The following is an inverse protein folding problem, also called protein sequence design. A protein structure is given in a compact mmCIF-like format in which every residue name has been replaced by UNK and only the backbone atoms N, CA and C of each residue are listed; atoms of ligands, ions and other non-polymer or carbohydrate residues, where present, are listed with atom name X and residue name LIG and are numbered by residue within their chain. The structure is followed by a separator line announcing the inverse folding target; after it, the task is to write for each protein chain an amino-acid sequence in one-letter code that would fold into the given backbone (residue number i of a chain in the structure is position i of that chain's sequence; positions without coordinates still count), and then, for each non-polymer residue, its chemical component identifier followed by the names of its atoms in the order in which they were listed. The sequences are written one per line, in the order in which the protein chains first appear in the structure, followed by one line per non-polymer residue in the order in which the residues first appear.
data_IF_071894689663
#
_entry.id   IF_071894689663
#
_cell.length_a   1.000
_cell.length_b   1.000
_cell.length_c   1.000
_cell.angle_alpha   90.00
_cell.angle_beta   90.00
_cell.angle_gamma   90.00
#
_symmetry.space_group_name_H-M   'P 1'
#
loop_
_entity.id
_entity.type
_entity.pdbx_description
1 polymer ?
#
# COMPACT_ATOMS: atom_id res chain seq x y z
N UNK A 1 -7.20 -22.33 -7.61
CA UNK A 1 -8.32 -21.50 -6.36
C UNK A 1 -9.01 -20.15 -7.01
N UNK A 2 -9.62 -20.02 -6.63
CA UNK A 2 -10.21 -18.51 -6.83
C UNK A 2 -9.10 -17.49 -6.47
N UNK A 3 -8.74 -16.45 -7.26
CA UNK A 3 -7.80 -15.46 -6.76
C UNK A 3 -8.50 -14.05 -6.67
N UNK A 4 -8.87 -13.68 -5.26
CA UNK A 4 -9.79 -12.49 -4.60
C UNK A 4 -8.89 -11.23 -4.54
N UNK A 5 -7.60 -11.54 -4.44
CA UNK A 5 -6.64 -9.87 -4.46
C UNK A 5 -6.72 -9.57 -6.15
N UNK A 6 -6.34 -10.69 -6.95
CA UNK A 6 -6.37 -10.41 -8.77
C UNK A 6 -7.52 -9.98 -9.03
N UNK A 7 -8.67 -10.62 -8.95
CA UNK A 7 -9.92 -10.16 -9.28
C UNK A 7 -10.31 -8.37 -8.33
N UNK A 8 -9.76 -8.69 -7.24
CA UNK A 8 -10.21 -7.01 -6.78
C UNK A 8 -9.17 -5.72 -7.55
N UNK A 9 -8.04 -6.23 -7.62
CA UNK A 9 -6.52 -5.30 -7.91
C UNK A 9 -7.60 -4.82 -9.86
N UNK A 10 -7.50 -6.10 -10.57
CA UNK A 10 -8.14 -6.19 -11.81
C UNK A 10 -9.23 -5.38 -12.41
N UNK A 11 -9.96 -5.23 -10.92
CA UNK A 11 -11.47 -4.56 -10.99
C UNK A 11 -13.03 -5.46 -11.77
N UNK A 12 -12.28 -6.40 -11.54
CA UNK A 12 -13.72 -7.44 -11.68
C UNK A 12 -13.93 -7.91 -10.22
N UNK A 13 -13.22 -8.01 -9.11
CA UNK A 13 -13.66 -8.39 -7.93
C UNK A 13 -13.72 -6.93 -6.74
N UNK A 14 -14.44 -7.38 -5.68
CA UNK A 14 -14.61 -6.72 -4.75
C UNK A 14 -13.66 -7.06 -3.28
N UNK A 15 -13.47 -6.10 -2.64
CA UNK A 15 -12.78 -6.16 -1.57
C UNK A 15 -13.84 -7.01 0.11
N UNK A 16 -13.43 -7.13 0.93
CA UNK A 16 -14.10 -8.26 2.05
C UNK A 16 -15.21 -6.90 2.05
N UNK A 17 -15.11 -5.88 2.34
CA UNK A 17 -16.07 -4.94 2.74
C UNK A 17 -17.42 -4.57 1.37
N UNK A 18 -17.07 -4.99 0.43
CA UNK A 18 -18.10 -4.85 -0.91
C UNK A 18 -17.28 -3.48 -1.84
N UNK A 19 -16.43 -3.07 -1.20
CA UNK A 19 -15.52 -1.94 -2.56
C UNK A 19 -14.90 -2.49 -3.65
N UNK A 20 -15.46 -1.71 -4.85
CA UNK A 20 -14.30 -2.26 -5.89
C UNK A 20 -13.29 -1.22 -5.39
N UNK A 21 -12.36 -1.75 -6.88
CA UNK A 21 -10.38 -0.75 -6.37
C UNK A 21 -11.24 0.23 -6.90
N UNK A 22 -12.08 0.85 -7.69
CA UNK A 22 -12.82 2.37 -8.07
C UNK A 22 -12.96 2.82 -6.85
N UNK A 23 -13.97 2.19 -6.09
CA UNK A 23 -14.48 3.09 -4.70
C UNK A 23 -13.25 3.48 -4.37
N UNK A 24 -12.42 2.34 -3.59
CA UNK A 24 -11.45 2.66 -2.57
C UNK A 24 -10.56 3.56 -3.11
N UNK A 25 -10.24 3.85 -4.73
CA UNK A 25 -9.31 5.00 -5.08
C UNK A 25 -9.73 6.47 -4.91
N UNK A 26 -11.12 6.42 -4.86
CA UNK A 26 -12.09 7.42 -5.01
C UNK A 26 -12.69 8.03 -3.54
N UNK A 27 -12.03 7.17 -2.66
CA UNK A 27 -11.95 7.55 -0.99
C UNK A 27 -11.71 8.73 -0.75
N UNK A 28 -12.18 9.91 -0.22
CA UNK A 28 -11.48 11.49 0.49
C UNK A 28 -10.24 10.79 2.06
N UNK A 29 -9.51 11.60 1.33
CA UNK A 29 -8.57 11.70 2.92
C UNK A 29 -8.74 11.20 4.17
N UNK A 30 -10.06 11.68 4.00
CA UNK A 30 -10.95 11.41 5.50
C UNK A 30 -11.36 9.92 5.82
N UNK A 31 -11.84 9.29 4.63
CA UNK A 31 -11.98 8.01 4.50
C UNK A 31 -10.57 7.10 5.19
N UNK A 32 -9.57 7.70 4.24
CA UNK A 32 -8.98 6.81 3.63
C UNK A 32 -8.25 6.56 5.34
N UNK A 33 -7.69 7.70 6.43
CA UNK A 33 -7.30 8.14 7.34
C UNK A 33 -8.24 7.00 8.99
N UNK A 34 -9.97 7.60 8.21
CA UNK A 34 -10.91 6.42 9.43
C UNK A 34 -10.65 5.17 9.58
N UNK A 35 -10.77 4.73 7.46
CA UNK A 35 -10.93 3.26 7.92
C UNK A 35 -9.70 2.70 7.02
N UNK A 36 -9.19 1.48 7.51
CA UNK A 36 -7.75 0.85 7.61
C UNK A 36 -7.75 -0.75 6.94
N UNK A 37 -9.18 -0.94 6.31
CA UNK A 37 -9.13 -2.71 5.78
C UNK A 37 -8.95 -2.65 4.35
N UNK A 38 -9.14 -1.58 3.56
CA UNK A 38 -8.64 -1.22 2.35
C UNK A 38 -7.31 -1.35 2.09
N UNK A 39 -6.79 -1.02 2.67
CA UNK A 39 -5.19 -1.17 2.62
C UNK A 39 -4.47 -2.79 2.28
N UNK A 40 -4.79 -3.62 2.92
CA UNK A 40 -4.45 -5.00 3.05
C UNK A 40 -4.79 -5.48 1.08
N UNK A 41 -6.04 -4.97 0.59
CA UNK A 41 -6.52 -5.04 -0.55
C UNK A 41 -5.72 -4.51 -1.59
N UNK A 42 -5.56 -3.29 -1.46
CA UNK A 42 -5.03 -1.97 -2.38
C UNK A 42 -2.90 -2.11 -2.38
N UNK A 43 -2.79 -2.44 -1.20
CA UNK A 43 -1.22 -3.43 -0.97
C UNK A 43 -1.30 -4.70 -0.36
N UNK A 44 -1.09 -5.82 -1.21
CA UNK A 44 -1.13 -7.04 -0.53
C UNK A 44 -0.20 -8.02 -0.49
N UNK A 45 -0.03 -8.54 0.19
CA UNK A 45 1.04 -9.43 1.02
C UNK A 45 0.95 -11.01 0.73
N UNK A 46 2.20 -11.31 0.71
CA UNK A 46 2.05 -12.72 1.00
C UNK A 46 2.39 -13.50 2.69
N UNK A 47 2.30 -12.39 3.20
CA UNK A 47 1.99 -12.55 4.85
C UNK A 47 0.31 -12.37 5.83
N UNK A 48 0.33 -12.77 6.78
CA UNK A 48 -0.96 -12.67 7.12
C UNK A 48 -0.73 -11.28 7.49
N UNK A 49 -1.47 -10.54 7.69
CA UNK A 49 -2.02 -9.07 8.62
C UNK A 49 -2.04 -9.01 10.12
N UNK A 50 -1.29 -9.17 11.09
CA UNK A 50 -1.82 -8.77 12.46
C UNK A 50 -2.52 -7.99 12.69
N UNK A 51 -2.93 -6.88 12.09
CA UNK A 51 -3.50 -5.55 12.48
C UNK A 51 -4.86 -6.21 11.63
N UNK A 52 -5.29 -6.72 10.56
CA UNK A 52 -6.47 -7.44 10.10
C UNK A 52 -6.00 -9.46 10.19
N UNK A 53 -6.46 -9.99 10.64
CA UNK A 53 -6.09 -10.89 10.32
C UNK A 53 -7.18 -12.11 9.29
N UNK A 54 -8.41 -11.24 8.67
CA UNK A 54 -9.10 -11.30 8.17
C UNK A 54 -8.92 -11.25 6.51
N UNK A 55 -7.76 -10.43 6.11
CA UNK A 55 -7.67 -10.05 4.87
C UNK A 55 -6.89 -11.34 4.11
N UNK A 56 -7.11 -11.00 2.86
CA UNK A 56 -6.68 -12.29 2.33
C UNK A 56 -4.96 -12.53 1.93
N UNK A 57 -4.31 -13.88 1.84
CA UNK A 57 -2.72 -13.22 1.40
C UNK A 57 -2.88 -13.80 0.36
N UNK A 58 -1.59 -12.82 -0.05
CA UNK A 58 -1.17 -13.31 -2.04
C UNK A 58 -0.53 -14.72 -1.79
N UNK A 59 -0.75 -15.72 -2.50
CA UNK A 59 0.09 -17.02 -3.04
C UNK A 59 0.63 -16.46 -4.21
N UNK A 60 1.72 -17.17 -4.43
CA UNK A 60 2.49 -17.29 -5.78
C UNK A 60 1.87 -17.27 -6.90
N UNK A 61 0.64 -18.07 -7.13
CA UNK A 61 0.14 -17.97 -8.52
C UNK A 61 -0.47 -16.66 -9.07
N UNK A 62 -1.41 -15.96 -7.83
CA UNK A 62 -2.30 -14.87 -7.72
C UNK A 62 -0.98 -13.31 -8.20
N UNK A 63 -0.08 -13.64 -7.19
CA UNK A 63 1.04 -12.78 -7.39
C UNK A 63 1.80 -12.34 -9.22
N UNK A 64 1.83 -13.61 -10.16
CA UNK A 64 2.17 -13.96 -10.91
C UNK A 64 0.99 -13.37 -12.03
N UNK A 65 -0.37 -13.46 -11.48
CA UNK A 65 -1.81 -13.19 -11.94
C UNK A 65 -1.37 -11.86 -12.32
N UNK A 66 -0.98 -10.97 -10.75
CA UNK A 66 -1.19 -9.59 -11.04
C UNK A 66 -0.09 -8.98 -11.58
N UNK A 67 1.27 -9.81 -11.63
CA UNK A 67 2.14 -9.02 -12.42
C UNK A 67 2.11 -9.29 -14.11
N UNK A 68 1.10 -9.71 -14.31
CA UNK A 68 1.29 -10.30 -16.01
C UNK A 68 -0.19 -9.75 -16.36
N UNK A 69 -1.03 -8.99 -15.69
CA UNK A 69 -2.23 -8.40 -15.76
C UNK A 69 -2.23 -6.51 -15.82
N UNK A 70 -2.61 -6.04 -17.17
CA UNK A 70 -2.25 -4.84 -16.85
C UNK A 70 -2.99 -4.12 -16.59
N UNK A 71 -4.37 -4.13 -16.30
CA UNK A 71 -5.46 -3.56 -15.30
C UNK A 71 -4.90 -3.35 -14.00
N UNK A 72 -4.35 -4.75 -13.45
CA UNK A 72 -4.12 -4.64 -12.21
C UNK A 72 -2.72 -3.70 -11.90
N UNK A 73 -1.90 -4.30 -12.54
CA UNK A 73 -0.75 -2.88 -12.88
C UNK A 73 -1.31 -1.54 -12.80
N UNK A 74 -1.94 -1.01 -13.58
CA UNK A 74 -2.75 -0.02 -13.57
C UNK A 74 -3.30 0.49 -12.23
N UNK A 75 -3.90 -0.23 -11.32
CA UNK A 75 -4.53 -0.20 -10.14
C UNK A 75 -3.71 0.01 -9.44
N UNK A 76 -2.70 -0.74 -9.08
CA UNK A 76 -1.82 -0.75 -8.42
C UNK A 76 -0.69 0.74 -8.28
N UNK A 77 -0.54 1.27 -9.35
CA UNK A 77 0.02 2.58 -9.43
C UNK A 77 -0.73 3.58 -9.35
N UNK A 78 -2.04 3.42 -9.87
CA UNK A 78 -2.79 4.84 -9.37
C UNK A 78 -3.35 4.07 -7.43
N UNK A 79 -3.24 3.36 -7.10
CA UNK A 79 -2.87 3.09 -5.27
C UNK A 79 -2.08 4.01 -5.25
N UNK A 80 -0.66 3.89 -5.79
CA UNK A 80 0.66 4.35 -5.11
C UNK A 80 0.05 6.17 -5.30
N UNK A 81 0.00 6.47 -6.64
CA UNK A 81 -0.17 7.66 -6.48
C UNK A 81 -1.14 8.37 -5.73
N UNK A 82 -2.39 7.54 -4.98
CA UNK A 82 -3.18 7.77 -4.01
C UNK A 82 -3.21 8.46 -2.61
N UNK A 83 -2.11 6.87 -2.84
CA UNK A 83 -1.22 6.95 -1.48
C UNK A 83 -0.02 8.44 -1.29
N UNK A 84 0.67 9.25 -2.31
CA UNK A 84 1.02 9.44 -2.55
C UNK A 84 0.67 11.27 -2.14
N UNK A 85 -0.80 11.00 -2.46
CA UNK A 85 -1.08 12.24 -2.39
C UNK A 85 -1.47 12.59 -1.50
N UNK A 86 -1.90 11.21 -0.60
CA UNK A 86 -2.54 11.54 1.24
C UNK A 86 -1.37 11.89 1.70
N UNK A 87 -0.46 11.26 1.64
CA UNK A 87 0.84 11.61 2.76
C UNK A 87 1.46 13.32 2.09
N UNK A 88 1.15 13.47 0.66
CA UNK A 88 1.24 15.09 0.40
C UNK A 88 0.74 16.18 1.14
N UNK A 89 -0.98 15.74 1.08
CA UNK A 89 -1.49 16.78 1.74
C UNK A 89 -1.64 16.59 3.01
N UNK A 90 -1.35 15.94 3.96
CA UNK A 90 -1.60 15.72 5.14
C UNK A 90 -0.41 15.23 6.00
N UNK A 91 -0.40 16.51 7.61
CA UNK A 91 1.28 16.05 7.80
C UNK A 91 1.00 15.62 9.43
N UNK A 92 -0.18 15.12 9.63
CA UNK A 92 -0.24 14.18 11.19
C UNK A 92 0.35 12.59 10.90
N UNK A 93 0.87 12.57 10.27
CA UNK A 93 1.26 11.34 10.14
C UNK A 93 3.02 11.85 10.52
N UNK A 94 3.36 12.94 9.86
CA UNK A 94 4.86 13.06 10.48
C UNK A 94 5.22 13.46 11.95
N UNK A 95 5.08 12.80 12.66
CA UNK A 95 5.06 12.36 14.16
C UNK A 95 5.73 11.09 14.22
N UNK A 96 6.32 10.89 15.78
CA UNK A 96 6.96 9.74 16.38
C UNK A 96 6.48 8.61 16.45
N UNK A 97 5.52 8.00 16.29
CA UNK A 97 4.57 7.62 15.97
C UNK A 97 2.71 7.68 15.64
N UNK A 98 2.89 7.02 14.33
CA UNK A 98 1.95 7.18 13.86
C UNK A 98 1.49 5.19 13.23
N UNK A 99 -0.04 4.97 13.21
CA UNK A 99 -0.32 4.07 12.52
C UNK A 99 -0.04 3.75 10.71
N UNK A 100 -0.10 4.85 10.39
CA UNK A 100 0.35 4.94 8.76
C UNK A 100 1.79 4.58 8.67
N UNK A 101 2.94 4.46 9.69
CA UNK A 101 4.24 3.73 9.23
C UNK A 101 4.55 2.81 8.63
N UNK A 102 3.42 1.79 9.71
CA UNK A 102 3.06 0.52 8.72
C UNK A 102 2.53 0.57 7.75
N UNK A 103 1.68 1.23 7.94
CA UNK A 103 1.13 1.63 5.83
C UNK A 103 1.97 1.36 5.21
N UNK A 104 2.64 2.35 4.86
CA UNK A 104 4.44 3.06 4.45
C UNK A 104 5.24 1.26 4.21
N UNK A 105 5.51 1.07 5.14
CA UNK A 105 5.54 -0.81 5.07
C UNK A 105 5.27 -1.21 4.04
N UNK A 106 4.00 -1.46 4.39
CA UNK A 106 3.25 -1.94 3.31
C UNK A 106 3.18 -2.12 2.24
N UNK A 107 3.14 -0.76 2.08
CA UNK A 107 3.29 -0.20 0.62
C UNK A 107 4.25 -0.67 -0.18
N UNK A 108 5.42 -0.50 0.48
CA UNK A 108 7.00 -0.25 -0.40
C UNK A 108 6.96 -1.36 -0.41
N UNK A 109 6.55 -2.80 0.59
CA UNK A 109 6.92 -4.43 0.01
C UNK A 109 6.25 -5.13 -0.79
N UNK A 110 4.77 -4.27 -0.87
CA UNK A 110 3.72 -4.78 -1.67
C UNK A 110 4.21 -4.47 -3.18
N UNK A 111 4.41 -2.90 -3.48
CA UNK A 111 4.92 -2.52 -4.72
C UNK A 111 6.12 -2.72 -5.23
N UNK A 112 7.09 -3.29 -4.30
CA UNK A 112 8.55 -4.04 -4.58
C UNK A 112 8.17 -5.35 -5.58
N UNK A 113 7.43 -6.11 -4.53
CA UNK A 113 6.50 -7.37 -4.67
C UNK A 113 5.95 -7.51 -6.44
N UNK A 114 4.78 -6.55 -6.40
CA UNK A 114 4.11 -6.85 -7.52
C UNK A 114 3.98 -5.62 -8.85
N UNK A 115 4.79 -4.43 -8.57
CA UNK A 115 5.01 -3.70 -9.65
C UNK A 115 6.41 -2.81 -9.78
N UNK A 116 8.00 -3.99 -8.96
CA UNK A 116 8.63 -3.98 -9.26
C UNK A 116 9.76 -2.67 -8.46
N UNK A 117 10.91 -3.33 -8.00
CA UNK A 117 11.95 -1.69 -7.98
C UNK A 117 12.10 -0.66 -8.03
N UNK A 118 11.47 -0.01 -9.04
CA UNK A 118 11.62 1.31 -9.04
C UNK A 118 10.24 2.31 -9.12
N UNK A 119 8.60 1.30 -8.79
CA UNK A 119 7.72 2.07 -8.27
C UNK A 119 7.81 1.71 -6.91
N UNK A 120 8.52 1.33 -5.86
CA UNK A 120 8.82 1.14 -4.82
C UNK A 120 9.82 2.05 -4.61
N UNK A 121 10.82 2.18 -5.01
CA UNK A 121 12.05 3.30 -4.89
C UNK A 121 11.31 4.59 -4.95
N UNK A 122 10.24 4.69 -5.84
CA UNK A 122 9.78 6.42 -6.29
C UNK A 122 8.49 6.67 -4.95
N UNK A 123 8.09 5.64 -4.50
CA UNK A 123 7.25 5.87 -3.32
C UNK A 123 7.91 5.91 -2.18
N UNK A 124 9.02 5.57 -1.71
CA UNK A 124 10.09 5.65 -0.86
C UNK A 124 10.62 6.59 -0.77
N UNK A 125 11.35 7.29 -1.61
CA UNK A 125 11.65 8.63 -1.96
C UNK A 125 11.01 9.51 -1.52
N UNK A 126 9.77 9.70 -2.33
CA UNK A 126 8.71 10.35 -1.72
C UNK A 126 8.63 10.99 -0.24
N UNK A 127 8.48 9.57 0.28
CA UNK A 127 7.77 9.79 2.06
C UNK A 127 9.26 10.09 2.69
N UNK A 128 10.69 9.52 1.96
CA UNK A 128 11.72 10.34 3.04
C UNK A 128 12.02 11.56 2.79
N UNK A 129 11.83 12.28 1.36
CA UNK A 129 11.51 13.41 1.35
C UNK A 129 11.03 14.53 1.99
N UNK A 130 9.30 13.84 2.48
CA UNK A 130 8.38 14.89 3.60
C UNK A 130 9.50 13.95 4.57
N UNK A 131 9.87 13.54 5.51
CA UNK A 131 10.44 13.42 6.62
C UNK A 131 11.44 14.56 6.67
N UNK A 132 12.21 14.63 5.46
CA UNK A 132 13.64 15.10 5.51
C UNK A 132 12.92 17.15 5.96
N UNK A 133 11.99 17.08 5.10
CA UNK A 133 11.35 18.39 5.14
C UNK A 133 10.72 19.09 6.14
N UNK A 134 10.17 18.04 6.94
CA UNK A 134 9.58 18.05 8.57
C UNK A 134 10.72 17.85 9.23
N UNK A 135 12.05 17.96 8.97
CA UNK A 135 12.87 17.74 10.21
C UNK A 135 13.31 16.46 10.82
N UNK A 136 12.53 15.38 9.89
CA UNK A 136 13.28 13.89 10.36
C UNK A 136 12.01 13.92 12.04
N UNK A 137 11.04 13.88 11.62
CA UNK A 137 9.77 13.92 13.27
C UNK A 137 9.46 11.94 13.35
N UNK A 138 9.94 11.83 12.03
CA UNK A 138 9.45 10.18 12.10
C UNK A 138 10.57 8.97 12.89
N UNK A 139 10.24 8.54 14.08
CA UNK A 139 11.10 7.29 14.49
C UNK A 139 12.27 6.56 13.54
N UNK A 140 13.51 6.42 13.88
CA UNK A 140 14.36 5.81 13.14
C UNK A 140 13.97 4.41 12.73
N UNK A 141 13.45 3.80 13.45
CA UNK A 141 13.02 2.45 13.39
C UNK A 141 12.11 1.97 12.41
N UNK A 142 10.80 3.17 12.45
CA UNK A 142 9.96 2.98 11.23
C UNK A 142 10.81 3.24 9.70
N UNK A 143 12.01 4.05 10.10
CA UNK A 143 12.52 4.60 8.59
C UNK A 143 13.18 3.63 8.25
N UNK A 144 13.82 2.76 9.08
CA UNK A 144 14.68 1.15 8.95
C UNK A 144 13.33 0.37 8.34
N UNK A 145 12.59 0.20 9.14
CA UNK A 145 11.71 -0.99 8.35
C UNK A 145 11.12 -0.68 6.84
N UNK A 146 11.09 0.32 6.34
CA UNK A 146 10.56 1.22 5.01
C UNK A 146 11.80 0.93 4.34
N UNK A 147 13.03 1.45 4.63
CA UNK A 147 14.17 0.68 4.03
C UNK A 147 14.63 -0.46 3.79
N UNK A 148 14.24 -1.23 4.53
CA UNK A 148 14.46 -2.70 4.58
C UNK A 148 13.11 -3.14 3.42
N UNK A 149 12.35 -3.09 3.20
CA UNK A 149 11.12 -3.49 2.88
C UNK A 149 11.71 -3.53 0.99
N UNK A 150 12.60 -2.13 0.63
CA UNK A 150 13.11 -2.19 -0.48
C UNK A 150 14.81 -3.14 -0.85
N UNK A 151 14.75 -3.67 0.43
CA UNK A 151 16.45 -4.53 -0.12
C UNK A 151 16.01 -5.58 0.01
N UNK A 152 14.91 -5.72 0.72
CA UNK A 152 14.54 -7.89 0.87
C UNK A 152 13.59 -8.32 -0.29
#
# INVERSE_FOLDING_TARGET
MPHPIHAFLSGSGRDASGRSVSDVLAMDDRALEAVHDYIQWLFPLPTRSMAQPQSPVLDASEILAIRDDPAAQANLRAGAQRMRRFYGLNDHWLTGFDHNHLRITRIVTSLKLLAGDDEAKRFLSFVEDRCRAARDPVNARSREYWRAALRD
#
